data_IF_157917328664
#
_entry.id   IF_157917328664
#
_cell.length_a   1.000
_cell.length_b   1.000
_cell.length_c   1.000
_cell.angle_alpha   90.00
_cell.angle_beta   90.00
_cell.angle_gamma   90.00
#
_symmetry.space_group_name_H-M   'P 1'
#
loop_
_entity.id
_entity.type
_entity.pdbx_description
1 polymer ?
#
# COMPACT_ATOMS: atom_id res chain seq x y z
N UNK A 1 -26.89 -4.78 -28.88
CA UNK A 1 -26.76 -3.41 -28.16
C UNK A 1 -26.14 -3.77 -26.62
N UNK A 2 -25.69 -4.61 -25.70
CA UNK A 2 -25.30 -4.86 -24.84
C UNK A 2 -23.39 -5.26 -25.82
N UNK A 3 -23.32 -5.54 -26.51
CA UNK A 3 -21.66 -5.73 -27.39
C UNK A 3 -21.06 -4.40 -27.81
N UNK A 4 -21.68 -3.07 -28.04
CA UNK A 4 -21.22 -1.96 -28.88
C UNK A 4 -21.11 -1.05 -27.76
N UNK A 5 -21.94 -1.27 -26.44
CA UNK A 5 -21.71 0.17 -25.07
C UNK A 5 -20.80 -0.17 -23.91
N UNK A 6 -20.23 -1.51 -24.15
CA UNK A 6 -19.99 -2.06 -22.91
C UNK A 6 -20.12 -2.19 -21.25
N UNK A 7 -19.28 -1.56 -20.79
CA UNK A 7 -19.46 -1.09 -19.08
C UNK A 7 -20.21 0.31 -19.24
N UNK A 8 -20.57 1.38 -20.10
CA UNK A 8 -21.60 2.16 -19.91
C UNK A 8 -23.38 1.74 -19.86
N UNK A 9 -23.31 0.42 -20.78
CA UNK A 9 -24.44 -0.19 -20.71
C UNK A 9 -24.91 -0.63 -18.84
N UNK A 10 -24.40 -1.46 -17.98
CA UNK A 10 -24.89 -1.37 -17.00
C UNK A 10 -24.87 0.00 -15.99
N UNK A 11 -24.38 0.72 -16.32
CA UNK A 11 -24.35 2.15 -15.46
C UNK A 11 -26.05 2.91 -15.92
N UNK A 12 -26.47 2.62 -17.19
CA UNK A 12 -27.59 3.06 -17.59
C UNK A 12 -28.47 2.00 -17.53
N UNK A 13 -28.52 0.64 -17.52
CA UNK A 13 -29.48 -0.12 -17.47
C UNK A 13 -28.85 -1.24 -16.21
N UNK A 14 -28.80 -0.78 -15.25
CA UNK A 14 -28.01 -2.02 -14.21
C UNK A 14 -29.55 -2.87 -14.15
N UNK A 15 -28.86 -4.30 -14.11
CA UNK A 15 -29.51 -5.50 -14.15
C UNK A 15 -29.96 -5.75 -12.22
N UNK A 16 -28.62 -5.47 -11.21
CA UNK A 16 -28.60 -5.88 -9.87
C UNK A 16 -28.63 -4.47 -9.33
N UNK A 17 -28.92 -4.51 -7.64
CA UNK A 17 -28.53 -3.06 -7.14
C UNK A 17 -27.22 -3.00 -7.51
N UNK A 18 -26.04 -3.86 -7.27
CA UNK A 18 -24.78 -3.48 -6.91
C UNK A 18 -24.66 -2.68 -8.34
N UNK A 19 -24.77 -3.35 -9.51
CA UNK A 19 -24.79 -2.40 -10.78
C UNK A 19 -25.48 -1.53 -10.90
N UNK A 20 -26.64 -1.13 -9.80
CA UNK A 20 -27.25 0.26 -9.66
C UNK A 20 -26.36 1.27 -9.07
N UNK A 21 -25.86 0.86 -8.14
CA UNK A 21 -24.69 1.56 -7.56
C UNK A 21 -23.34 2.18 -8.30
N UNK A 22 -22.98 1.22 -9.36
CA UNK A 22 -21.68 1.66 -10.32
C UNK A 22 -21.75 3.06 -10.77
N UNK A 23 -21.45 3.47 -10.60
CA UNK A 23 -20.89 5.31 -10.94
C UNK A 23 -20.34 4.98 -12.00
N UNK A 24 -20.52 5.73 -13.59
CA UNK A 24 -20.46 5.68 -14.46
C UNK A 24 -18.76 6.63 -14.63
N UNK A 25 -17.45 5.55 -15.07
CA UNK A 25 -16.20 5.98 -14.82
C UNK A 25 -15.24 5.01 -14.32
N UNK A 26 -15.90 3.83 -13.98
CA UNK A 26 -15.06 2.16 -13.79
C UNK A 26 -14.41 2.66 -11.97
N UNK A 27 -14.17 1.12 -12.10
CA UNK A 27 -13.17 1.80 -10.32
C UNK A 27 -11.99 1.82 -10.45
N UNK A 28 -11.37 2.77 -10.04
CA UNK A 28 -9.81 2.80 -9.78
C UNK A 28 -8.93 1.78 -9.49
N UNK A 29 -9.31 0.27 -9.22
CA UNK A 29 -8.79 -0.50 -8.21
C UNK A 29 -9.46 -1.88 -9.40
N UNK A 30 -9.93 -1.45 -10.69
CA UNK A 30 -10.39 -2.89 -11.34
C UNK A 30 -10.09 -4.53 -11.27
N UNK A 31 -8.21 -4.43 -10.31
CA UNK A 31 -7.55 -5.63 -9.98
C UNK A 31 -7.74 -6.47 -8.95
N UNK A 32 -8.68 -5.48 -8.28
CA UNK A 32 -8.71 -5.71 -6.64
C UNK A 32 -10.22 -7.02 -6.43
N UNK A 33 -9.66 -8.15 -6.20
CA UNK A 33 -10.95 -9.10 -6.22
C UNK A 33 -10.77 -9.79 -4.68
N UNK A 34 -11.97 -10.37 -4.21
CA UNK A 34 -11.94 -11.04 -2.99
C UNK A 34 -10.65 -12.32 -3.22
N UNK A 35 -11.59 -13.07 -4.15
CA UNK A 35 -10.89 -14.27 -4.48
C UNK A 35 -9.37 -14.35 -4.71
N UNK A 36 -8.70 -13.34 -4.97
CA UNK A 36 -7.39 -13.29 -5.26
C UNK A 36 -6.37 -12.48 -4.56
N UNK A 37 -7.09 -11.26 -3.74
CA UNK A 37 -6.26 -10.64 -3.45
C UNK A 37 -6.37 -10.91 -1.18
N UNK A 38 -7.37 -11.25 -1.01
CA UNK A 38 -8.02 -12.00 -0.07
C UNK A 38 -7.29 -13.61 0.48
N UNK A 39 -6.73 -13.65 1.61
CA UNK A 39 -5.93 -14.97 1.60
C UNK A 39 -5.97 -15.74 3.07
N UNK A 40 -6.61 -17.05 3.02
CA UNK A 40 -6.89 -17.33 4.65
C UNK A 40 -5.25 -17.25 5.42
N UNK A 41 -4.15 -17.82 4.51
CA UNK A 41 -3.12 -17.58 5.48
C UNK A 41 -2.09 -16.57 5.84
N UNK A 42 -1.94 -16.51 7.36
CA UNK A 42 -1.18 -15.04 7.97
C UNK A 42 0.29 -15.87 7.01
N UNK A 43 1.13 -14.23 6.28
CA UNK A 43 2.55 -14.43 6.08
C UNK A 43 3.53 -15.00 7.59
N UNK A 44 4.14 -15.78 7.57
CA UNK A 44 5.12 -16.04 8.39
C UNK A 44 6.35 -16.38 8.98
N UNK A 45 7.52 -16.35 9.55
CA UNK A 45 9.06 -16.50 9.34
C UNK A 45 9.15 -14.50 10.12
N UNK A 46 10.35 -14.02 9.79
CA UNK A 46 10.65 -12.82 10.13
C UNK A 46 9.89 -11.85 9.52
N UNK A 47 9.34 -11.00 10.16
CA UNK A 47 8.24 -9.62 9.08
C UNK A 47 8.46 -8.73 10.04
N UNK A 48 8.84 -7.44 9.38
CA UNK A 48 8.10 -6.12 9.83
C UNK A 48 7.05 -5.61 9.82
N UNK A 49 6.59 -5.31 10.94
CA UNK A 49 4.92 -4.31 10.85
C UNK A 49 5.00 -2.84 10.84
N UNK A 50 4.04 -2.62 10.31
CA UNK A 50 4.19 -0.86 9.64
C UNK A 50 1.98 -0.60 10.04
N UNK A 51 2.15 -0.07 10.76
CA UNK A 51 0.53 0.51 11.01
C UNK A 51 0.22 2.00 10.10
N UNK A 52 -0.48 2.02 9.10
CA UNK A 52 -0.42 3.30 8.97
C UNK A 52 -1.78 3.77 8.92
N UNK A 53 -1.99 5.01 8.86
CA UNK A 53 -3.35 5.85 9.46
C UNK A 53 -3.64 7.09 8.74
N UNK A 54 -5.38 7.26 8.42
CA UNK A 54 -5.34 8.58 8.07
C UNK A 54 -6.32 9.10 9.03
N UNK A 55 -6.23 10.08 9.52
CA UNK A 55 -6.81 10.79 10.64
C UNK A 55 -7.58 12.33 10.56
N UNK A 56 -8.33 12.14 10.33
CA UNK A 56 -9.46 12.74 10.44
C UNK A 56 -10.00 13.29 11.66
N UNK A 57 -11.25 14.59 11.82
CA UNK A 57 -12.01 14.28 12.82
C UNK A 57 -13.41 13.62 12.68
N UNK A 58 -13.33 13.44 11.65
CA UNK A 58 -14.64 12.59 11.01
C UNK A 58 -14.31 11.42 11.03
N UNK A 59 -13.37 10.96 10.75
CA UNK A 59 -12.97 9.41 10.74
C UNK A 59 -11.24 9.45 11.16
N UNK A 60 -10.93 8.50 12.17
CA UNK A 60 -9.89 7.63 12.04
C UNK A 60 -9.67 6.30 10.91
N UNK A 61 -8.81 6.20 10.01
CA UNK A 61 -8.69 4.63 9.49
C UNK A 61 -7.11 4.42 9.50
N UNK A 62 -7.02 3.25 10.07
CA UNK A 62 -5.64 2.66 10.63
C UNK A 62 -5.83 1.17 9.87
N UNK A 63 -4.32 0.92 9.33
CA UNK A 63 -4.28 -0.51 8.45
C UNK A 63 -2.83 -0.90 9.26
N UNK A 64 -3.01 -2.42 9.75
CA UNK A 64 -1.83 -2.94 10.08
C UNK A 64 -1.22 -3.78 8.84
N UNK A 65 0.12 -3.47 8.58
CA UNK A 65 0.73 -4.21 7.45
C UNK A 65 1.85 -4.91 7.99
N UNK A 66 2.18 -6.03 7.29
CA UNK A 66 3.43 -7.11 7.85
C UNK A 66 3.93 -7.25 6.32
N UNK A 67 5.19 -7.59 6.66
CA UNK A 67 5.87 -7.68 5.29
C UNK A 67 6.90 -8.83 5.38
N UNK A 68 7.15 -9.37 4.63
CA UNK A 68 8.37 -10.76 4.86
C UNK A 68 9.56 -10.26 4.13
N UNK A 69 10.47 -11.40 4.20
CA UNK A 69 11.72 -11.23 3.84
C UNK A 69 12.04 -11.26 2.02
N UNK A 70 10.98 -11.44 1.82
CA UNK A 70 10.84 -11.58 0.05
C UNK A 70 10.06 -10.08 -0.52
N UNK A 71 9.97 -9.19 0.46
CA UNK A 71 9.01 -7.99 0.23
C UNK A 71 7.36 -8.18 -0.28
N UNK A 72 6.96 -9.51 0.48
CA UNK A 72 5.61 -10.08 0.15
C UNK A 72 4.79 -9.39 1.24
N UNK A 73 3.85 -8.25 0.96
CA UNK A 73 3.23 -7.64 1.94
C UNK A 73 1.45 -7.99 2.47
N UNK A 74 0.93 -8.06 3.67
CA UNK A 74 -0.16 -8.39 3.93
C UNK A 74 -0.73 -7.38 4.96
N UNK A 75 -2.28 -7.13 4.67
CA UNK A 75 -3.31 -6.25 5.56
C UNK A 75 -3.82 -6.96 6.46
N UNK A 76 -2.99 -7.46 7.91
CA UNK A 76 -4.08 -8.58 8.40
C UNK A 76 -4.90 -7.85 9.72
N UNK A 77 -5.29 -6.52 9.68
CA UNK A 77 -5.92 -6.12 10.53
C UNK A 77 -6.58 -4.51 10.00
N UNK A 78 -7.91 -4.37 10.13
CA UNK A 78 -8.19 -2.54 10.08
C UNK A 78 -8.74 -1.90 11.57
N UNK A 79 -9.07 -0.99 11.67
CA UNK A 79 -9.72 0.03 12.79
C UNK A 79 -10.24 1.27 12.07
N UNK A 80 -11.71 1.55 11.96
CA UNK A 80 -12.63 2.41 10.90
C UNK A 80 -12.76 2.74 12.14
N UNK A 81 -12.71 4.29 13.31
CA UNK A 81 -13.57 5.09 13.87
C UNK A 81 -13.88 6.44 13.61
N UNK A 82 -15.50 7.07 13.43
CA UNK A 82 -15.43 8.21 13.50
C UNK A 82 -15.38 8.76 14.96
N UNK A 83 -15.17 10.34 14.98
CA UNK A 83 -15.49 11.15 16.14
C UNK A 83 -14.66 11.05 17.42
N UNK A 84 -13.16 10.54 16.65
CA UNK A 84 -12.33 10.82 17.84
C UNK A 84 -11.43 11.95 17.96
N UNK A 85 -10.87 11.94 19.17
CA UNK A 85 -9.70 12.96 19.41
C UNK A 85 -8.80 12.39 19.08
N UNK A 86 -7.58 13.35 18.43
CA UNK A 86 -6.25 12.88 19.00
C UNK A 86 -5.38 12.09 19.70
N UNK A 87 -5.98 12.21 20.86
CA UNK A 87 -5.50 11.67 22.13
C UNK A 87 -6.32 10.29 22.08
N UNK A 88 -7.58 9.96 22.32
CA UNK A 88 -8.24 9.16 22.26
C UNK A 88 -8.02 7.74 21.27
N UNK A 89 -7.67 8.60 19.73
CA UNK A 89 -7.25 7.89 18.93
C UNK A 89 -6.29 6.98 19.05
N UNK A 90 -4.71 8.01 19.52
CA UNK A 90 -3.49 7.37 20.13
C UNK A 90 -3.66 6.24 20.79
N UNK A 91 -4.48 6.46 22.09
CA UNK A 91 -4.43 5.38 22.99
C UNK A 91 -5.02 4.28 22.54
N UNK A 92 -6.48 4.50 21.35
CA UNK A 92 -7.01 3.37 20.72
C UNK A 92 -5.91 2.16 20.46
N UNK A 93 -5.47 2.88 19.38
CA UNK A 93 -4.29 2.64 18.37
C UNK A 93 -2.86 1.47 19.59
N UNK A 94 -2.72 2.03 20.28
CA UNK A 94 -1.66 1.51 21.09
C UNK A 94 -2.02 0.76 22.05
N UNK A 95 -4.28 0.45 22.38
CA UNK A 95 -4.52 -0.36 23.18
C UNK A 95 -4.71 -1.72 21.76
N UNK A 96 -4.87 -1.33 20.71
CA UNK A 96 -4.93 -2.62 19.63
C UNK A 96 -4.12 -3.29 19.24
N UNK A 97 -2.75 -2.59 19.60
CA UNK A 97 -1.51 -2.90 19.25
C UNK A 97 -0.57 -3.29 20.22
N UNK A 98 -1.01 -3.63 21.24
CA UNK A 98 -0.91 -3.68 22.66
C UNK A 98 0.73 -5.07 22.89
N UNK A 99 0.37 -6.07 22.22
CA UNK A 99 1.17 -6.85 21.93
C UNK A 99 2.12 -7.29 20.86
N UNK A 100 2.33 -6.00 19.96
CA UNK A 100 2.87 -6.45 18.93
C UNK A 100 4.13 -5.16 19.01
N UNK A 101 5.55 -5.96 18.32
CA UNK A 101 5.85 -4.51 18.30
C UNK A 101 5.63 -3.58 16.78
N UNK A 102 5.88 -2.61 16.36
CA UNK A 102 5.77 -2.02 15.16
C UNK A 102 6.77 -1.26 14.79
N UNK A 103 7.58 -2.07 13.80
CA UNK A 103 8.60 -1.03 13.20
C UNK A 103 8.55 0.53 13.30
N UNK A 104 7.32 1.18 12.24
CA UNK A 104 7.03 2.06 11.80
C UNK A 104 5.50 2.62 11.97
N UNK A 105 4.69 3.58 12.21
CA UNK A 105 4.08 4.27 12.24
C UNK A 105 3.51 5.29 11.31
N UNK A 106 2.79 5.29 9.89
CA UNK A 106 3.25 6.03 9.00
C UNK A 106 1.54 7.05 8.78
N UNK A 107 2.00 8.06 8.34
CA UNK A 107 0.97 8.87 8.33
C UNK A 107 0.99 10.17 7.19
N UNK A 108 0.07 10.55 6.72
CA UNK A 108 0.09 11.75 6.17
C UNK A 108 0.85 12.87 5.86
N UNK A 109 1.34 13.85 5.34
CA UNK A 109 1.80 14.87 6.40
C UNK A 109 1.35 16.10 6.81
N UNK A 110 -0.11 15.80 6.28
CA UNK A 110 -1.29 16.91 7.26
C UNK A 110 -0.99 17.13 8.60
N UNK A 111 -1.00 15.67 9.13
CA UNK A 111 -0.78 15.51 10.99
C UNK A 111 -0.03 16.20 11.24
N UNK A 112 1.03 16.96 10.69
CA UNK A 112 2.09 17.99 11.30
C UNK A 112 1.40 19.16 11.23
N UNK A 113 0.09 19.68 11.06
CA UNK A 113 -0.09 20.93 10.12
C UNK A 113 -0.30 21.60 11.76
N UNK A 114 0.48 22.50 12.34
CA UNK A 114 -0.14 22.98 13.69
C UNK A 114 -1.38 23.85 13.72
N UNK A 115 -2.61 23.74 14.88
CA UNK A 115 -3.52 23.83 14.66
C UNK A 115 -3.82 25.87 15.39
N UNK A 116 -4.49 26.75 14.53
CA UNK A 116 -4.38 28.20 14.94
C UNK A 116 -4.45 28.17 16.66
N UNK A 117 -5.28 27.51 16.86
CA UNK A 117 -5.74 27.76 18.58
C UNK A 117 -5.31 27.40 19.42
N UNK A 118 -4.13 25.92 19.13
CA UNK A 118 -4.02 25.65 20.55
C UNK A 118 -2.45 25.61 20.29
N UNK A 119 -1.67 25.90 18.87
CA UNK A 119 -0.68 26.18 18.42
C UNK A 119 0.08 24.62 18.29
N UNK A 120 -0.58 23.72 18.38
CA UNK A 120 -0.33 21.67 18.47
C UNK A 120 -0.80 21.03 17.30
N UNK A 121 -0.18 20.23 17.12
CA UNK A 121 0.09 19.36 15.95
C UNK A 121 -0.86 18.25 16.10
N UNK A 122 -1.48 17.09 15.33
CA UNK A 122 -2.10 15.86 15.66
C UNK A 122 -1.01 15.26 15.90
N UNK A 123 0.29 15.35 14.99
CA UNK A 123 1.57 14.66 15.52
C UNK A 123 2.27 14.80 16.84
N UNK A 124 2.22 15.66 17.62
CA UNK A 124 2.50 16.76 18.88
C UNK A 124 1.84 15.66 20.08
N UNK A 125 0.14 15.28 19.56
CA UNK A 125 -0.51 14.73 20.08
C UNK A 125 -0.17 13.46 20.12
N UNK A 126 -0.06 12.63 18.85
CA UNK A 126 0.01 11.39 19.11
C UNK A 126 1.71 10.69 20.12
N UNK A 127 2.43 11.77 19.80
CA UNK A 127 4.11 11.64 20.25
C UNK A 127 3.78 11.54 21.58
N UNK A 128 3.03 12.75 22.27
CA UNK A 128 2.70 12.53 24.03
C UNK A 128 1.98 11.70 24.16
N UNK A 129 1.30 10.79 23.75
CA UNK A 129 0.67 9.32 23.70
C UNK A 129 1.77 8.36 23.47
N UNK A 130 2.76 8.46 22.68
CA UNK A 130 3.71 7.35 22.67
C UNK A 130 3.90 6.96 21.39
N UNK A 131 3.03 7.31 20.25
CA UNK A 131 3.13 6.71 19.58
C UNK A 131 3.99 8.09 18.24
N UNK A 132 5.36 7.31 17.66
CA UNK A 132 5.87 8.02 16.98
C UNK A 132 5.45 8.15 15.28
N UNK A 133 5.06 9.28 14.66
CA UNK A 133 4.40 8.88 13.75
C UNK A 133 6.08 9.09 12.29
N UNK A 134 5.84 8.66 11.48
CA UNK A 134 6.44 8.79 10.43
C UNK A 134 5.70 9.45 9.51
N UNK A 135 6.71 10.84 8.86
CA UNK A 135 5.63 11.22 7.88
C UNK A 135 6.18 10.89 6.37
N UNK A 136 4.51 10.81 5.64
CA UNK A 136 4.85 9.88 4.35
C UNK A 136 4.75 11.41 3.51
N UNK A 137 4.78 10.89 1.77
CA UNK A 137 4.10 11.71 0.70
C UNK A 137 3.04 11.74 0.50
N UNK A 138 2.65 13.37 0.71
CA UNK A 138 0.97 13.40 -0.55
C UNK A 138 0.78 13.47 -1.71
N UNK A 139 2.13 13.00 -2.44
CA UNK A 139 2.25 12.87 -3.74
C UNK A 139 1.08 11.84 -4.04
N UNK A 140 -0.40 12.49 -4.33
CA UNK A 140 -1.69 11.35 -5.01
C UNK A 140 -0.84 10.33 -6.07
N UNK A 141 -0.39 11.20 -6.98
CA UNK A 141 0.05 10.13 -8.59
C UNK A 141 1.01 8.76 -7.83
N UNK A 142 2.26 9.56 -7.19
CA UNK A 142 3.32 8.14 -6.96
C UNK A 142 2.39 7.37 -6.12
N UNK A 143 1.34 8.10 -4.70
CA UNK A 143 0.81 7.12 -3.75
C UNK A 143 -0.11 5.99 -4.68
N UNK A 144 -0.92 6.65 -5.98
CA UNK A 144 -1.87 6.21 -6.92
C UNK A 144 -1.25 4.65 -7.43
N UNK A 145 0.21 5.13 -8.17
CA UNK A 145 0.98 4.33 -8.45
C UNK A 145 1.49 2.97 -7.84
N UNK A 146 2.03 3.22 -7.01
CA UNK A 146 2.86 1.99 -5.75
C UNK A 146 1.67 1.59 -5.51
N UNK A 147 0.38 1.87 -5.17
CA UNK A 147 -0.65 1.25 -4.66
C UNK A 147 -1.20 0.24 -5.55
N UNK A 148 -0.99 0.19 -7.22
CA UNK A 148 -1.49 -0.48 -8.40
C UNK A 148 -0.16 -1.27 -8.23
N UNK A 149 0.67 -0.91 -8.53
CA UNK A 149 2.07 -1.87 -8.05
C UNK A 149 1.91 -2.59 -7.22
N UNK A 150 1.54 -2.41 -6.03
CA UNK A 150 1.63 -3.65 -4.88
C UNK A 150 0.46 -4.47 -4.98
N UNK A 151 -1.02 -4.36 -5.65
CA UNK A 151 -2.10 -4.73 -5.91
C UNK A 151 -2.25 -5.45 -7.25
N UNK A 152 -1.38 -5.73 -7.93
CA UNK A 152 -0.89 -6.07 -9.25
C UNK A 152 -0.49 -7.56 -9.23
N UNK A 153 -1.40 -8.30 -9.83
CA UNK A 153 -1.20 -10.09 -9.66
C UNK A 153 0.23 -9.89 -10.56
N UNK A 154 0.78 -10.61 -10.23
CA UNK A 154 1.78 -11.16 -10.47
C UNK A 154 1.85 -12.00 -11.66
N UNK A 155 2.29 -12.31 -13.41
CA UNK A 155 2.12 -13.06 -14.38
C UNK A 155 2.86 -14.37 -14.14
N UNK A 156 3.74 -14.29 -13.39
CA UNK A 156 4.84 -15.57 -12.81
C UNK A 156 4.21 -15.81 -11.70
N UNK A 157 3.87 -15.52 -10.54
CA UNK A 157 3.24 -16.42 -9.36
C UNK A 157 2.16 -16.32 -9.51
N UNK A 158 1.26 -15.25 -10.40
CA UNK A 158 -0.19 -15.55 -10.45
C UNK A 158 -0.93 -15.18 -8.81
N UNK A 159 0.21 -14.59 -8.01
CA UNK A 159 -0.38 -13.55 -6.55
C UNK A 159 -0.32 -12.01 -6.67
N UNK A 160 -1.13 -11.22 -6.07
CA UNK A 160 -0.48 -9.60 -5.58
C UNK A 160 0.38 -9.50 -4.72
N UNK A 161 1.66 -8.88 -5.10
CA UNK A 161 2.34 -8.75 -3.79
C UNK A 161 1.60 -7.90 -2.53
N UNK A 162 0.80 -7.38 -2.21
CA UNK A 162 0.15 -7.02 -1.27
C UNK A 162 -1.03 -7.70 -1.21
N UNK A 163 -1.58 -8.69 0.12
CA UNK A 163 -2.51 -9.36 0.28
C UNK A 163 -3.41 -8.75 1.73
N UNK A 164 -4.65 -9.23 1.53
CA UNK A 164 -5.64 -9.19 2.58
C UNK A 164 -5.85 -10.04 3.73
N UNK A 165 -5.18 -10.23 4.84
CA UNK A 165 -6.20 -11.24 5.63
C UNK A 165 -7.37 -11.61 5.61
N UNK A 166 -7.75 -12.90 5.06
CA UNK A 166 -9.56 -13.25 5.21
C UNK A 166 -9.93 -12.81 6.47
N UNK A 167 -11.19 -12.40 6.42
CA UNK A 167 -12.20 -11.60 7.32
C UNK A 167 -11.85 -10.61 8.10
N UNK A 168 -10.18 -9.59 7.78
CA UNK A 168 -9.59 -8.74 8.71
C UNK A 168 -9.74 -7.74 8.41
N UNK A 169 -10.01 -7.46 6.95
CA UNK A 169 -10.14 -6.63 6.36
C UNK A 169 -11.03 -5.91 5.46
N UNK A 170 -12.60 -5.86 5.95
CA UNK A 170 -13.67 -5.98 5.00
C UNK A 170 -13.97 -4.60 4.29
N UNK A 171 -13.65 -3.36 5.51
CA UNK A 171 -13.97 -1.99 5.18
C UNK A 171 -12.80 -1.89 3.82
N UNK A 172 -11.28 -2.06 4.23
CA UNK A 172 -10.88 -1.26 2.94
C UNK A 172 -10.64 -1.91 1.63
N UNK A 173 -11.16 -3.50 1.81
CA UNK A 173 -10.88 -4.10 0.17
C UNK A 173 -12.73 -3.65 -0.20
N UNK A 174 -13.58 -3.29 0.46
CA UNK A 174 -15.11 -2.32 -0.05
C UNK A 174 -14.46 -1.07 -0.59
N UNK A 175 -13.81 -0.39 0.04
CA UNK A 175 -13.36 0.78 -0.47
C UNK A 175 -12.44 0.57 -1.70
N UNK A 176 -11.72 -0.04 -1.63
CA UNK A 176 -10.96 0.27 -2.96
C UNK A 176 -11.40 -0.99 -4.27
N UNK A 177 -12.61 -1.38 -3.75
CA UNK A 177 -13.41 -1.92 -4.76
C UNK A 177 -14.43 -0.91 -5.89
N UNK A 178 -14.89 -0.18 -4.53
CA UNK A 178 -16.02 1.11 -4.94
C UNK A 178 -15.77 2.09 -5.44
N UNK A 179 -13.68 2.50 -5.02
CA UNK A 179 -13.34 4.05 -5.57
C UNK A 179 -13.45 4.54 -6.94
N UNK A 180 -13.73 5.00 -7.35
CA UNK A 180 -13.85 5.44 -8.77
C UNK A 180 -12.71 6.63 -9.47
N UNK A 181 -12.26 6.48 -10.62
CA UNK A 181 -11.11 7.03 -11.09
C UNK A 181 -11.53 8.42 -11.15
N UNK A 182 -11.17 9.47 -10.81
CA UNK A 182 -11.18 10.92 -10.59
C UNK A 182 -11.46 11.43 -12.54
N UNK A 183 -12.80 12.00 -12.74
CA UNK A 183 -13.31 13.17 -13.60
C UNK A 183 -12.09 13.35 -14.79
N UNK A 184 -11.46 14.47 -13.72
CA UNK A 184 -10.70 15.36 -14.55
C UNK A 184 -9.10 14.53 -14.60
N UNK A 185 -8.82 13.69 -13.56
CA UNK A 185 -7.58 13.53 -13.46
C UNK A 185 -7.29 11.69 -13.55
N UNK A 186 -7.83 11.18 -14.47
CA UNK A 186 -8.37 9.73 -14.19
C UNK A 186 -6.80 8.77 -14.04
N UNK A 187 -5.35 9.38 -13.57
CA UNK A 187 -4.28 8.80 -13.25
C UNK A 187 -4.60 8.35 -11.21
N UNK A 188 -5.24 9.16 -10.93
CA UNK A 188 -5.83 8.91 -9.91
C UNK A 188 -6.97 8.94 -9.13
N UNK A 189 -7.69 8.19 -7.97
CA UNK A 189 -8.87 8.07 -7.70
C UNK A 189 -9.41 9.25 -7.10
N UNK A 190 -10.52 9.34 -7.02
CA UNK A 190 -11.61 10.15 -7.00
C UNK A 190 -11.78 10.21 -5.43
N UNK A 191 -11.37 11.85 -5.08
CA UNK A 191 -12.18 12.39 -3.66
C UNK A 191 -13.11 12.62 -3.32
N UNK A 192 -14.61 11.80 -4.11
CA UNK A 192 -15.76 11.86 -3.25
C UNK A 192 -16.44 10.39 -3.88
N UNK A 193 -16.98 9.61 -3.09
CA UNK A 193 -17.54 10.02 -2.28
C UNK A 193 -16.10 9.91 -0.95
N UNK A 194 -16.31 10.86 0.14
CA UNK A 194 -14.94 10.90 1.13
C UNK A 194 -15.42 9.78 2.02
N UNK A 195 -16.13 9.26 2.80
CA UNK A 195 -16.46 7.45 2.89
C UNK A 195 -15.65 6.36 2.58
N UNK A 196 -15.26 6.69 1.31
CA UNK A 196 -13.95 5.68 0.20
C UNK A 196 -12.87 6.21 0.55
N UNK A 197 -12.47 7.46 1.10
CA UNK A 197 -11.25 7.68 0.40
C UNK A 197 -10.63 7.25 2.00
N UNK A 198 -10.70 7.75 2.87
CA UNK A 198 -9.70 7.60 4.63
C UNK A 198 -8.90 5.90 4.49
N UNK A 199 -9.91 4.41 3.96
CA UNK A 199 -9.26 3.76 4.13
C UNK A 199 -8.28 3.54 3.19
N UNK A 200 -8.49 4.06 1.52
CA UNK A 200 -7.70 4.18 0.99
C UNK A 200 -6.50 4.84 0.71
N UNK A 201 -6.36 6.18 1.58
CA UNK A 201 -5.09 6.81 1.83
C UNK A 201 -4.45 6.13 2.80
N UNK A 202 -5.31 5.80 4.30
CA UNK A 202 -4.68 5.18 4.36
C UNK A 202 -3.06 4.21 4.23
N UNK A 203 -3.87 3.17 3.63
CA UNK A 203 -3.34 2.59 2.90
C UNK A 203 -1.89 2.87 1.86
N UNK A 204 -2.48 3.88 1.28
CA UNK A 204 -1.66 4.72 0.24
C UNK A 204 -0.55 5.16 1.29
N UNK A 205 -0.54 5.37 2.23
CA UNK A 205 0.35 6.12 3.15
C UNK A 205 1.77 4.63 3.34
N UNK A 206 1.35 3.74 3.20
CA UNK A 206 2.63 2.55 3.19
C UNK A 206 2.91 2.50 1.79
N UNK A 207 2.05 2.34 0.74
CA UNK A 207 2.69 2.40 -0.34
C UNK A 207 3.49 3.03 -1.19
N UNK A 208 2.83 4.10 -0.31
CA UNK A 208 4.19 5.66 -0.91
C UNK A 208 5.58 5.80 -0.25
N UNK A 209 5.38 4.72 1.15
CA UNK A 209 6.66 5.05 1.94
C UNK A 209 7.53 3.82 1.54
N UNK A 210 6.78 2.41 1.68
CA UNK A 210 7.51 0.94 0.51
C UNK A 210 7.25 1.26 -0.32
N UNK A 211 8.10 1.87 -1.72
CA UNK A 211 7.95 1.81 -3.09
C UNK A 211 8.54 0.50 -3.42
N UNK A 212 7.60 -0.29 -3.62
CA UNK A 212 8.17 -1.79 -4.00
C UNK A 212 9.13 -1.44 -5.43
N UNK A 213 10.21 -2.00 -5.00
CA UNK A 213 11.05 -2.20 -6.45
C UNK A 213 10.38 -3.10 -7.80
N UNK A 214 9.19 -2.55 -7.92
CA UNK A 214 9.06 -2.77 -9.04
C UNK A 214 10.10 -3.08 -9.72
N UNK A 215 10.27 -4.00 -10.40
CA UNK A 215 11.27 -3.96 -11.49
C UNK A 215 12.33 -3.26 -10.76
N UNK A 216 12.96 -4.00 -9.46
CA UNK A 216 14.99 -3.89 -9.55
C UNK A 216 14.78 -4.90 -10.46
N UNK A 217 14.71 -4.93 -11.47
CA UNK A 217 16.10 -4.88 -12.71
C UNK A 217 17.31 -4.09 -11.82
N UNK A 218 17.86 -5.05 -10.76
CA UNK A 218 18.65 -4.25 -9.90
C UNK A 218 19.63 -3.38 -11.56
N UNK A 219 19.42 -2.21 -11.75
CA UNK A 219 20.36 -1.28 -11.83
C UNK A 219 21.94 -1.47 -11.04
N UNK A 220 22.53 -2.81 -10.93
CA UNK A 220 23.36 -3.04 -10.22
C UNK A 220 24.27 -2.92 -11.04
N UNK A 221 24.66 -0.97 -11.13
CA UNK A 221 25.78 -0.67 -11.72
C UNK A 221 27.06 -1.26 -12.10
N UNK A 222 26.85 -2.19 -12.81
CA UNK A 222 28.02 -2.97 -13.80
C UNK A 222 29.42 -2.57 -13.76
N UNK A 223 29.97 -2.86 -12.91
CA UNK A 223 31.38 -2.49 -12.68
C UNK A 223 32.45 -2.75 -13.31
N UNK A 224 33.50 -2.40 -13.69
CA UNK A 224 34.47 -2.03 -14.85
C UNK A 224 35.15 -2.75 -14.41
N UNK A 225 35.18 -4.31 -14.38
CA UNK A 225 36.31 -5.34 -13.82
C UNK A 225 37.63 -5.73 -14.64
N UNK A 226 39.21 -5.65 -14.13
CA UNK A 226 40.38 -6.09 -14.54
C UNK A 226 39.72 -7.20 -15.66
N UNK A 227 40.80 -6.73 -16.67
CA UNK A 227 40.54 -7.84 -18.35
C UNK A 227 40.84 -9.13 -17.54
N UNK A 228 41.55 -9.32 -16.28
CA UNK A 228 42.56 -10.55 -15.68
C UNK A 228 40.80 -11.28 -15.12
N UNK A 229 40.18 -10.40 -14.09
CA UNK A 229 38.97 -11.37 -13.75
C UNK A 229 37.95 -11.48 -14.23
N UNK A 230 37.52 -10.84 -15.69
CA UNK A 230 36.85 -11.05 -16.93
C UNK A 230 36.84 -12.50 -17.62
N UNK A 231 38.53 -12.78 -17.43
CA UNK A 231 38.44 -13.94 -18.33
C UNK A 231 38.62 -15.57 -17.12
N UNK A 232 38.82 -15.09 -15.58
CA UNK A 232 38.34 -15.91 -14.75
C UNK A 232 37.26 -16.53 -14.81
N UNK A 233 36.28 -14.95 -14.62
CA UNK A 233 34.36 -14.89 -14.37
C UNK A 233 34.55 -16.04 -15.37
N UNK A 234 34.99 -15.75 -16.85
CA UNK A 234 33.80 -16.57 -18.29
C UNK A 234 34.55 -17.74 -18.22
N UNK A 235 35.93 -18.62 -17.52
CA UNK A 235 36.30 -19.50 -17.65
C UNK A 235 35.74 -20.51 -16.12
N UNK A 236 35.46 -19.44 -15.29
CA UNK A 236 34.95 -20.02 -13.59
C UNK A 236 33.73 -21.10 -13.53
N UNK A 237 33.25 -21.59 -12.91
CA UNK A 237 31.83 -22.35 -12.18
C UNK A 237 30.74 -21.34 -11.99
N UNK A 238 29.48 -22.08 -12.32
CA UNK A 238 28.39 -21.33 -11.74
C UNK A 238 28.40 -20.54 -10.87
N UNK A 239 28.79 -21.48 -9.69
CA UNK A 239 29.12 -21.30 -8.49
C UNK A 239 30.37 -20.17 -8.57
N UNK A 240 30.88 -20.15 -8.46
CA UNK A 240 32.22 -19.24 -8.33
C UNK A 240 31.68 -18.02 -9.22
N UNK A 241 31.03 -18.20 -10.14
CA UNK A 241 30.60 -16.39 -10.36
C UNK A 241 29.64 -15.99 -9.64
N UNK A 242 28.61 -16.58 -9.02
CA UNK A 242 27.72 -16.09 -8.14
C UNK A 242 28.61 -15.59 -6.86
N UNK A 243 29.58 -16.43 -6.43
CA UNK A 243 30.76 -15.42 -5.10
C UNK A 243 31.05 -14.48 -5.85
N UNK A 244 32.22 -14.15 -7.16
CA UNK A 244 32.38 -13.27 -8.14
C UNK A 244 31.43 -11.80 -7.99
N UNK A 245 30.19 -12.11 -8.36
CA UNK A 245 29.60 -11.26 -8.66
C UNK A 245 28.69 -10.34 -7.20
N UNK A 246 28.81 -11.51 -6.11
CA UNK A 246 28.34 -11.04 -4.71
C UNK A 246 29.74 -10.23 -4.14
N UNK A 247 30.81 -10.52 -4.20
CA UNK A 247 31.40 -10.07 -4.17
C UNK A 247 32.72 -8.32 -4.76
N UNK A 248 32.39 -8.50 -5.97
CA UNK A 248 32.73 -7.78 -6.88
C UNK A 248 31.93 -6.71 -7.29
N UNK A 249 30.77 -7.12 -7.58
CA UNK A 249 29.64 -6.35 -8.21
C UNK A 249 29.62 -6.95 -9.75
N UNK A 250 28.06 -6.89 -10.64
CA UNK A 250 28.34 -7.93 -11.76
C UNK A 250 28.73 -7.01 -12.87
N UNK A 251 29.91 -7.86 -13.63
CA UNK A 251 30.85 -7.23 -14.66
C UNK A 251 30.23 -6.88 -16.20
N UNK A 252 31.19 -5.65 -16.46
CA UNK A 252 30.45 -5.05 -17.46
C UNK A 252 31.03 -5.85 -18.69
N UNK A 253 30.59 -7.33 -19.01
CA UNK A 253 30.78 -8.27 -20.09
C UNK A 253 30.87 -6.84 -21.51
#
# INVERSE_FOLDING_TARGET
TKRALGDLITAEYPATIEEALMVPGGAYFPEVKKDTHEVAEPLTGPLRRYVCIDYGLDMLSAHWVQVDTSENAQCYREYDMPDLTAGQAADTLLSITSDEYIDTWLAPPDLWNRRNDTGRSVFDIFYEHGIILTKTSNDLFSGCTGMKEWLRVSEETKRPALTFLKDTCPNLIRCLQKIQKDKNKPKVYAKTPHELTHDVDSLRCFCVWWVRSADKKKNVKKKKWRADLIEDYRNASKEIRALMIKELGEPML
#
